data_IF_583806811810
#
_entry.id   IF_583806811810
#
_cell.length_a   1.000
_cell.length_b   1.000
_cell.length_c   1.000
_cell.angle_alpha   90.00
_cell.angle_beta   90.00
_cell.angle_gamma   90.00
#
_symmetry.space_group_name_H-M   'P 1'
#
loop_
_entity.id
_entity.type
_entity.pdbx_description
1 polymer ?
#
# COMPACT_ATOMS: atom_id res chain seq x y z
N UNK A 1 -1.04 -2.40 1.78
CA UNK A 1 -0.51 -3.30 1.05
C UNK A 1 0.53 -3.56 0.96
N UNK A 2 1.06 -4.98 0.28
CA UNK A 2 2.43 -5.50 0.24
C UNK A 2 3.84 -4.16 -0.89
N UNK A 3 4.76 -4.15 0.25
CA UNK A 3 6.06 -3.21 -0.47
C UNK A 3 6.35 -4.10 -1.69
N UNK A 4 6.13 -5.21 -2.34
CA UNK A 4 7.10 -6.01 -3.50
C UNK A 4 6.06 -5.98 -4.48
N UNK A 5 5.30 -5.27 -4.15
CA UNK A 5 3.80 -5.62 -4.78
C UNK A 5 3.92 -4.83 -6.52
N UNK A 6 4.61 -4.17 -6.78
CA UNK A 6 4.92 -3.21 -8.12
C UNK A 6 3.67 -2.86 -8.70
N UNK A 7 4.07 -2.85 -10.08
CA UNK A 7 2.74 -2.38 -10.73
C UNK A 7 1.41 -3.04 -10.69
N UNK A 8 1.00 -3.76 -9.98
CA UNK A 8 0.10 -4.33 -9.87
C UNK A 8 -0.71 -3.82 -8.46
N UNK A 9 0.13 -2.69 -7.96
CA UNK A 9 -0.70 -2.13 -6.75
C UNK A 9 -1.69 -1.75 -7.53
N UNK A 10 -1.01 -0.56 -8.67
CA UNK A 10 -2.33 0.25 -8.84
C UNK A 10 -3.73 -0.38 -9.03
N UNK A 11 -4.01 -1.13 -10.18
CA UNK A 11 -5.29 -1.82 -11.04
C UNK A 11 -5.85 -2.85 -9.09
N UNK A 12 -4.91 -3.05 -8.23
CA UNK A 12 -5.83 -3.70 -6.97
C UNK A 12 -6.47 -2.86 -5.83
N UNK A 13 -5.50 -1.66 -5.69
CA UNK A 13 -5.83 -0.29 -4.99
C UNK A 13 -6.98 0.25 -5.59
N UNK A 14 -7.34 0.54 -6.67
CA UNK A 14 -8.33 0.99 -7.68
C UNK A 14 -9.77 0.19 -7.31
N UNK A 15 -9.58 -1.26 -7.90
CA UNK A 15 -10.88 -2.33 -7.60
C UNK A 15 -11.19 -1.97 -6.69
N UNK A 16 -10.12 -2.15 -5.34
CA UNK A 16 -10.69 -1.42 -3.94
C UNK A 16 -11.48 -0.47 -3.48
N UNK A 17 -11.30 0.64 -4.29
CA UNK A 17 -11.80 1.70 -4.17
C UNK A 17 -12.41 2.17 -4.48
N UNK A 18 -12.82 1.17 -5.82
CA UNK A 18 -14.55 1.37 -6.06
C UNK A 18 -15.48 0.70 -5.95
N UNK A 19 -15.19 -0.44 -4.57
CA UNK A 19 -16.21 -0.70 -4.40
C UNK A 19 -16.38 -1.05 -2.69
N UNK A 20 -15.12 0.15 -2.08
CA UNK A 20 -15.61 0.56 -0.87
C UNK A 20 -15.16 2.05 0.04
N UNK A 21 -15.23 2.79 0.13
CA UNK A 21 -14.67 3.98 0.20
C UNK A 21 -13.45 3.87 1.34
N UNK A 22 -12.04 3.42 0.59
CA UNK A 22 -10.83 3.30 1.05
C UNK A 22 -10.62 4.73 1.62
N UNK A 23 -10.25 4.71 3.49
CA UNK A 23 -10.02 6.04 4.19
C UNK A 23 -8.66 6.37 3.92
N UNK A 24 -7.63 5.12 4.52
CA UNK A 24 -6.38 5.36 4.80
C UNK A 24 -5.64 4.23 4.06
N UNK A 25 -4.58 4.55 3.72
CA UNK A 25 -3.59 3.26 3.47
C UNK A 25 -2.35 2.79 4.20
N UNK A 26 -1.99 1.57 4.62
CA UNK A 26 -0.95 0.92 5.45
C UNK A 26 -0.35 0.53 4.73
N UNK A 27 0.87 0.62 4.05
CA UNK A 27 2.12 -0.67 3.32
C UNK A 27 3.15 -1.48 4.86
N UNK A 28 2.75 -2.74 3.84
CA UNK A 28 3.90 -3.08 5.18
C UNK A 28 5.25 -4.20 4.04
N UNK A 29 5.98 -4.86 5.17
CA UNK A 29 6.77 -5.25 4.41
C UNK A 29 7.97 -4.01 3.80
N UNK A 30 8.11 -3.35 4.17
CA UNK A 30 9.36 -2.18 4.03
C UNK A 30 10.38 -2.11 4.10
N UNK A 31 10.91 -3.64 4.98
CA UNK A 31 12.35 -4.02 5.73
C UNK A 31 12.84 -5.11 4.06
N UNK A 32 12.59 -5.28 3.24
CA UNK A 32 12.88 -5.69 2.24
C UNK A 32 14.08 -4.62 1.49
N UNK A 33 14.59 -5.53 0.08
CA UNK A 33 14.46 -4.94 -1.26
C UNK A 33 13.35 -3.57 -1.71
N UNK A 34 12.35 -4.09 -1.05
CA UNK A 34 11.32 -3.25 -1.97
C UNK A 34 11.12 -1.90 -1.61
N UNK A 35 11.51 -0.77 -2.88
CA UNK A 35 11.93 0.58 -3.15
C UNK A 35 10.14 1.30 -2.60
N UNK A 36 9.54 0.75 -2.17
CA UNK A 36 7.80 1.43 -2.28
C UNK A 36 6.99 1.66 -3.45
N UNK A 37 7.66 1.37 -4.09
CA UNK A 37 6.99 1.67 -5.79
C UNK A 37 5.31 1.96 -5.37
N UNK A 38 5.06 0.17 -5.25
CA UNK A 38 3.73 -0.23 -4.83
C UNK A 38 2.84 1.37 -4.37
N UNK A 39 3.43 1.50 -3.08
CA UNK A 39 2.75 2.27 -2.15
C UNK A 39 2.09 4.05 -2.42
N UNK A 40 3.45 4.33 -3.80
CA UNK A 40 2.92 5.74 -4.15
C UNK A 40 1.54 5.44 -5.05
N UNK A 41 1.89 4.44 -5.68
CA UNK A 41 0.52 3.86 -6.71
C UNK A 41 -0.71 3.77 -5.59
N UNK A 42 -1.10 3.03 -4.51
CA UNK A 42 -1.59 2.59 -4.10
C UNK A 42 -2.17 4.28 -3.39
N UNK A 43 -1.76 5.28 -2.78
CA UNK A 43 -2.68 6.45 -2.98
C UNK A 43 -2.37 7.10 -3.86
N UNK A 44 -2.02 7.13 -4.75
CA UNK A 44 -2.93 7.70 -6.25
C UNK A 44 -3.85 7.33 -6.62
N UNK A 45 -4.42 6.25 -6.61
CA UNK A 45 -5.28 5.19 -6.93
C UNK A 45 -6.52 4.99 -5.86
N UNK A 46 -6.30 5.45 -4.53
CA UNK A 46 -7.42 5.12 -3.53
C UNK A 46 -7.27 6.80 -3.39
N UNK A 47 -6.98 8.03 -3.89
CA UNK A 47 -6.46 9.24 -2.88
C UNK A 47 -6.52 9.16 -1.59
N UNK A 48 -6.27 8.68 -0.68
CA UNK A 48 -5.99 8.29 0.51
C UNK A 48 -4.97 8.58 1.35
N UNK A 49 -4.49 9.01 2.54
CA UNK A 49 -3.68 9.28 2.99
C UNK A 49 -2.79 8.10 3.67
N UNK A 50 -1.43 8.24 3.44
CA UNK A 50 -0.81 6.92 3.92
C UNK A 50 -0.47 6.89 5.77
N UNK A 51 -1.19 5.89 6.58
CA UNK A 51 -1.11 6.33 7.70
C UNK A 51 -0.24 5.82 8.93
N UNK A 52 0.47 4.30 7.85
CA UNK A 52 1.16 3.67 8.38
C UNK A 52 2.36 2.84 7.59
N UNK A 53 3.89 2.61 8.11
CA UNK A 53 4.61 1.86 7.14
C UNK A 53 4.74 0.55 8.38
N UNK A 54 4.70 -0.57 8.63
CA UNK A 54 5.37 -1.87 8.48
C UNK A 54 6.87 -2.17 8.17
N UNK A 55 7.78 -2.21 8.70
CA UNK A 55 8.85 -2.99 8.99
C UNK A 55 9.47 -4.19 9.09
N UNK A 56 8.60 -4.90 10.00
CA UNK A 56 8.69 -6.09 10.24
C UNK A 56 7.95 -6.74 10.53
N UNK A 57 7.54 -8.61 10.60
CA UNK A 57 7.14 -9.52 11.60
C UNK A 57 7.45 -9.64 12.57
N UNK A 58 7.26 -8.48 13.74
CA UNK A 58 7.64 -8.45 15.25
C UNK A 58 6.90 -7.92 15.77
N UNK A 59 6.04 -8.11 16.80
CA UNK A 59 4.99 -7.84 17.99
C UNK A 59 5.59 -6.63 18.51
N UNK A 60 5.73 -5.88 18.23
CA UNK A 60 6.26 -4.20 18.29
C UNK A 60 5.99 -3.03 17.56
#
# INVERSE_FOLDING_TARGET
>A
MDASIGQACEAQARAFKEKVDVGSVIVTKLDGHAKGGGALSAVAATRSPMIFIGTIIGYE
#
